data_IF_304089772643
#
_entry.id   IF_304089772643
#
_cell.length_a   1.000
_cell.length_b   1.000
_cell.length_c   1.000
_cell.angle_alpha   90.00
_cell.angle_beta   90.00
_cell.angle_gamma   90.00
#
_symmetry.space_group_name_H-M   'P 1'
#
loop_
_entity.id
_entity.type
_entity.pdbx_description
1 polymer ?
#
# COMPACT_ATOMS: atom_id res chain seq x y z
N UNK A 1 -37.51 20.26 -26.53
CA UNK A 1 -36.74 18.99 -25.76
C UNK A 1 -35.54 19.80 -25.85
N UNK A 2 -35.26 20.04 -24.37
CA UNK A 2 -34.41 20.59 -23.51
C UNK A 2 -33.51 19.26 -23.20
N UNK A 3 -32.22 18.62 -23.71
CA UNK A 3 -31.49 17.60 -22.90
C UNK A 3 -30.45 18.18 -21.95
N UNK A 4 -30.96 18.31 -20.60
CA UNK A 4 -29.89 18.89 -19.75
C UNK A 4 -28.52 17.61 -19.67
N UNK A 5 -27.46 18.13 -20.27
CA UNK A 5 -26.25 17.86 -20.20
C UNK A 5 -26.48 17.28 -18.32
N UNK A 6 -26.35 16.41 -17.78
CA UNK A 6 -26.10 16.13 -16.53
C UNK A 6 -24.43 16.29 -16.39
N UNK A 7 -23.81 17.46 -15.33
CA UNK A 7 -23.04 17.50 -15.17
C UNK A 7 -22.47 16.35 -14.23
N UNK A 8 -21.51 15.01 -14.61
CA UNK A 8 -21.32 14.28 -13.47
C UNK A 8 -20.09 14.73 -12.42
N UNK A 9 -20.92 15.17 -11.53
CA UNK A 9 -20.44 15.02 -10.33
C UNK A 9 -19.86 13.60 -9.38
N UNK A 10 -18.57 13.43 -10.15
CA UNK A 10 -17.81 12.74 -8.91
C UNK A 10 -18.56 12.78 -7.74
N UNK A 11 -19.06 12.14 -6.84
CA UNK A 11 -18.92 11.87 -5.46
C UNK A 11 -17.93 11.25 -4.95
N UNK A 12 -17.26 12.26 -4.28
CA UNK A 12 -16.37 11.81 -3.54
C UNK A 12 -16.47 10.93 -2.44
N UNK A 13 -15.90 9.96 -2.73
CA UNK A 13 -15.66 8.72 -1.66
C UNK A 13 -14.82 9.12 -0.68
N UNK A 14 -14.86 9.87 0.04
CA UNK A 14 -13.96 10.25 1.43
C UNK A 14 -14.28 9.04 2.24
N UNK A 15 -12.54 8.69 2.42
CA UNK A 15 -12.20 7.38 3.59
C UNK A 15 -12.57 7.77 5.07
N UNK A 16 -13.20 7.00 5.71
CA UNK A 16 -13.88 7.02 6.79
C UNK A 16 -12.71 7.29 7.87
N UNK A 17 -12.93 8.27 8.69
CA UNK A 17 -12.36 8.51 9.85
C UNK A 17 -11.33 7.53 10.89
N UNK A 18 -11.99 6.42 10.56
CA UNK A 18 -11.70 5.14 11.03
C UNK A 18 -11.42 4.23 10.08
N UNK A 19 -10.84 4.29 9.20
CA UNK A 19 -10.41 3.59 7.90
C UNK A 19 -9.17 2.68 8.69
N UNK A 20 -9.31 1.76 8.81
CA UNK A 20 -7.97 1.07 9.04
C UNK A 20 -6.38 1.40 8.27
N UNK A 21 -6.63 2.09 7.25
CA UNK A 21 -5.46 2.51 6.69
C UNK A 21 -5.01 3.41 6.99
N UNK A 22 -4.47 4.50 7.94
CA UNK A 22 -4.23 6.09 8.11
C UNK A 22 -4.25 6.43 7.28
N UNK A 23 -3.53 6.35 5.87
CA UNK A 23 -3.39 7.21 4.64
C UNK A 23 -5.00 7.62 4.03
N UNK A 24 -6.18 6.60 4.58
CA UNK A 24 -7.36 6.86 3.74
C UNK A 24 -7.99 7.92 4.46
N UNK A 25 -8.03 7.86 5.78
CA UNK A 25 -8.67 9.00 6.83
C UNK A 25 -9.02 9.84 6.43
N UNK A 26 -10.12 10.46 5.77
CA UNK A 26 -10.51 12.00 4.57
C UNK A 26 -9.73 12.14 3.34
N UNK A 27 -9.04 11.05 3.02
CA UNK A 27 -9.00 10.85 1.46
C UNK A 27 -9.83 11.04 0.32
N UNK A 28 -10.04 10.87 -0.17
CA UNK A 28 -10.72 11.12 -1.75
C UNK A 28 -10.60 9.64 -2.42
N UNK A 29 -10.89 8.65 -1.75
CA UNK A 29 -10.95 7.42 -2.80
C UNK A 29 -11.89 6.79 -3.87
N UNK A 30 -12.00 8.09 -3.75
CA UNK A 30 -13.44 8.15 -5.61
C UNK A 30 -12.18 8.45 -6.52
N UNK A 31 -11.18 8.72 -6.05
CA UNK A 31 -10.40 8.56 -7.50
C UNK A 31 -9.05 7.86 -7.06
N UNK A 32 -9.28 6.67 -6.37
CA UNK A 32 -8.37 5.73 -6.56
C UNK A 32 -8.89 4.46 -7.44
N UNK A 33 -8.31 3.91 -8.78
CA UNK A 33 -8.67 2.62 -9.56
C UNK A 33 -8.71 1.49 -8.25
N UNK A 34 -9.43 0.19 -8.50
CA UNK A 34 -9.07 -0.46 -7.31
C UNK A 34 -8.30 -1.20 -7.34
N UNK A 35 -6.84 -1.18 -8.35
CA UNK A 35 -5.75 -1.62 -8.37
C UNK A 35 -4.68 -1.14 -7.62
N UNK A 36 -5.17 0.39 -7.38
CA UNK A 36 -4.31 1.21 -6.61
C UNK A 36 -4.93 1.33 -5.03
N UNK A 37 -6.34 0.74 -5.13
CA UNK A 37 -6.74 0.50 -3.49
C UNK A 37 -5.97 -0.69 -2.79
N UNK A 38 -5.48 -0.13 -1.62
CA UNK A 38 -4.64 -1.77 -0.59
C UNK A 38 -5.62 -2.21 0.10
N UNK A 39 -5.82 -3.44 -0.27
CA UNK A 39 -6.32 -4.44 0.60
C UNK A 39 -5.90 -4.19 2.61
N UNK A 40 -6.95 -3.95 3.29
CA UNK A 40 -6.37 -3.57 4.45
C UNK A 40 -5.68 -5.39 5.00
N UNK A 41 -6.00 -6.19 4.72
CA UNK A 41 -5.79 -7.49 4.49
C UNK A 41 -4.13 -7.59 4.24
N UNK A 42 -3.47 -7.16 3.26
CA UNK A 42 -2.61 -6.71 2.89
C UNK A 42 -1.77 -5.99 3.30
N UNK A 43 -2.17 -5.15 4.17
CA UNK A 43 -1.48 -4.10 4.80
C UNK A 43 -1.04 -4.74 6.27
N UNK A 44 0.46 -4.12 6.52
CA UNK A 44 1.22 -4.23 7.61
C UNK A 44 2.04 -3.24 7.79
N UNK A 45 1.79 -2.89 9.43
CA UNK A 45 2.37 -1.72 10.21
C UNK A 45 4.31 -2.09 10.34
N UNK A 46 4.23 -0.78 9.48
CA UNK A 46 6.21 -1.14 9.69
C UNK A 46 6.60 -0.16 10.85
N UNK A 47 7.89 -0.63 11.01
CA UNK A 47 8.25 0.11 12.61
C UNK A 47 8.47 1.39 12.24
N UNK A 48 7.94 2.30 13.38
CA UNK A 48 8.84 3.40 12.93
C UNK A 48 10.42 3.22 13.82
N UNK A 49 11.42 3.90 12.84
CA UNK A 49 12.76 3.97 13.39
C UNK A 49 13.55 5.48 13.68
N UNK A 50 12.89 6.80 13.15
CA UNK A 50 13.16 7.75 13.58
C UNK A 50 13.33 8.66 11.83
N UNK A 51 13.59 9.60 11.73
CA UNK A 51 13.64 10.39 10.49
C UNK A 51 15.15 10.38 10.10
N UNK A 52 15.59 10.43 8.78
CA UNK A 52 16.50 10.36 8.20
C UNK A 52 17.54 9.05 8.76
N UNK A 53 17.10 8.35 9.39
CA UNK A 53 17.92 6.91 9.87
C UNK A 53 18.44 6.06 8.52
N UNK A 54 19.21 5.21 8.68
CA UNK A 54 19.36 4.00 7.96
C UNK A 54 18.15 3.36 7.12
N UNK A 55 17.78 2.88 6.31
CA UNK A 55 16.88 1.94 5.60
C UNK A 55 15.55 2.28 5.89
N UNK A 56 15.44 3.76 6.44
CA UNK A 56 14.04 4.35 6.16
C UNK A 56 13.22 5.33 4.94
N UNK A 57 11.86 5.34 5.13
CA UNK A 57 11.55 6.40 4.47
C UNK A 57 11.36 7.54 4.67
N UNK A 58 10.78 8.37 3.89
CA UNK A 58 11.24 10.20 4.41
C UNK A 58 10.62 10.63 5.69
N UNK A 59 9.44 9.80 6.33
CA UNK A 59 8.92 10.03 7.51
C UNK A 59 9.93 9.37 8.92
N UNK A 60 10.44 8.42 8.18
CA UNK A 60 11.10 7.40 9.62
C UNK A 60 10.89 6.14 9.74
N UNK A 61 9.65 5.73 8.76
CA UNK A 61 9.51 4.35 8.81
C UNK A 61 10.11 3.16 8.14
N UNK A 62 10.62 2.18 8.97
CA UNK A 62 11.35 0.65 8.25
C UNK A 62 11.01 0.53 6.61
N UNK A 63 12.08 0.71 6.02
CA UNK A 63 12.08 -0.03 4.35
C UNK A 63 12.59 -1.56 4.19
N UNK A 64 12.31 -2.36 5.02
CA UNK A 64 12.72 -3.54 5.27
C UNK A 64 11.25 -4.22 4.68
N UNK A 65 11.47 -5.08 2.95
CA UNK A 65 10.71 -6.03 2.37
C UNK A 65 11.23 -7.77 3.42
N UNK A 66 11.27 -7.50 4.41
CA UNK A 66 11.74 -8.61 4.49
C UNK A 66 11.45 -9.02 6.03
N UNK A 67 10.95 -8.05 6.63
CA UNK A 67 10.14 -7.73 7.24
C UNK A 67 8.75 -8.02 7.21
N UNK A 68 8.09 -7.02 5.93
CA UNK A 68 7.39 -6.96 5.56
C UNK A 68 6.55 -8.57 5.25
N UNK A 69 7.27 -9.03 4.59
CA UNK A 69 6.84 -10.64 3.97
C UNK A 69 6.71 -11.71 4.89
N UNK A 70 7.64 -11.17 6.05
CA UNK A 70 7.57 -12.13 7.63
C UNK A 70 5.67 -11.93 7.76
N UNK A 71 5.51 -10.84 8.08
CA UNK A 71 4.47 -10.74 8.94
C UNK A 71 3.23 -11.16 7.95
N UNK A 72 3.37 -11.02 6.47
CA UNK A 72 2.55 -11.52 5.42
C UNK A 72 2.26 -13.02 5.61
N UNK A 73 3.47 -13.49 5.51
CA UNK A 73 3.44 -15.18 5.81
C UNK A 73 3.05 -15.47 7.02
N UNK A 74 3.27 -14.65 8.55
CA UNK A 74 2.58 -15.26 9.56
C UNK A 74 0.92 -14.71 9.49
N UNK A 75 0.95 -13.26 8.55
CA UNK A 75 -0.79 -12.94 8.97
C UNK A 75 -1.74 -13.98 7.82
N UNK A 76 -1.49 -14.55 6.84
CA UNK A 76 -2.17 -15.02 5.37
C UNK A 76 -0.68 -16.49 4.83
N UNK A 77 -0.54 -17.47 6.24
CA UNK A 77 0.46 -18.42 4.87
C UNK A 77 -0.65 -19.15 3.61
N UNK A 78 -1.85 -19.06 4.16
CA UNK A 78 -2.64 -19.41 2.96
C UNK A 78 -2.24 -19.02 1.38
N UNK A 79 -2.33 -17.28 1.12
CA UNK A 79 -2.19 -16.78 0.17
C UNK A 79 -0.14 -16.66 -0.48
N UNK A 80 0.12 -17.50 0.06
CA UNK A 80 1.77 -18.07 -0.19
C UNK A 80 1.68 -19.75 -0.93
N UNK A 81 1.32 -19.76 -2.35
CA UNK A 81 1.88 -21.14 -2.67
C UNK A 81 3.30 -21.64 -2.23
N UNK A 82 3.63 -22.65 -2.73
CA UNK A 82 5.24 -23.44 -2.00
C UNK A 82 6.54 -22.58 -2.21
N UNK A 83 5.96 -22.39 -3.92
CA UNK A 83 7.39 -21.09 -4.82
C UNK A 83 7.13 -20.03 -4.29
N UNK A 84 6.23 -19.38 -3.83
CA UNK A 84 6.02 -17.97 -3.08
C UNK A 84 6.87 -18.13 -1.88
N UNK A 85 6.29 -19.21 -0.96
CA UNK A 85 7.28 -19.10 0.41
C UNK A 85 8.31 -19.21 0.28
N UNK A 86 9.04 -20.52 -0.42
CA UNK A 86 10.84 -20.27 -0.53
C UNK A 86 10.87 -19.13 -1.03
N UNK A 87 9.74 -18.94 -2.04
CA UNK A 87 11.02 -17.10 -1.90
C UNK A 87 11.33 -16.13 -0.95
N UNK A 88 10.38 -16.12 -0.01
CA UNK A 88 9.93 -15.00 0.72
C UNK A 88 11.46 -16.02 2.13
N UNK A 89 11.40 -16.82 2.14
CA UNK A 89 12.10 -17.87 3.03
C UNK A 89 13.63 -17.57 2.67
N UNK A 90 14.35 -17.61 1.06
CA UNK A 90 15.43 -16.73 0.84
C UNK A 90 15.90 -15.46 0.41
N UNK A 91 14.58 -14.85 0.74
CA UNK A 91 14.90 -13.83 1.20
C UNK A 91 14.57 -12.45 -0.61
N UNK A 92 13.96 -13.50 -1.00
CA UNK A 92 13.44 -12.94 -2.14
C UNK A 92 11.82 -12.53 -2.21
N UNK A 93 11.27 -11.40 -2.87
CA UNK A 93 10.13 -11.45 -3.20
C UNK A 93 9.12 -12.11 -3.63
N UNK A 94 8.11 -12.65 -3.21
CA UNK A 94 6.98 -13.46 -4.00
C UNK A 94 6.05 -13.04 -5.01
N UNK A 95 5.56 -13.95 -6.55
CA UNK A 95 5.27 -12.96 -7.55
C UNK A 95 3.77 -13.39 -7.52
N UNK A 96 3.08 -12.80 -7.99
CA UNK A 96 1.29 -12.17 -8.15
C UNK A 96 0.85 -13.62 -9.01
N UNK A 97 0.72 -14.76 -8.16
CA UNK A 97 0.36 -15.63 -8.92
C UNK A 97 -0.93 -16.33 -8.79
N UNK A 98 -1.32 -17.33 -9.14
CA UNK A 98 -3.19 -17.44 -8.90
C UNK A 98 -3.18 -17.52 -7.61
N UNK A 99 -2.30 -18.29 -6.77
CA UNK A 99 -2.80 -18.60 -5.20
C UNK A 99 -3.16 -17.04 -4.83
N UNK A 100 -1.74 -16.31 -4.90
CA UNK A 100 -2.21 -14.64 -3.96
C UNK A 100 -3.28 -14.36 -4.93
N UNK A 101 -3.49 -14.53 -5.84
CA UNK A 101 -5.09 -13.48 -6.52
C UNK A 101 -6.16 -13.99 -6.11
N UNK A 102 -6.03 -15.26 -5.53
CA UNK A 102 -7.09 -15.98 -5.21
C UNK A 102 -7.44 -15.21 -4.03
N UNK A 103 -6.82 -15.20 -3.12
CA UNK A 103 -6.81 -14.51 -2.30
C UNK A 103 -7.11 -12.76 -1.77
N UNK A 104 -6.11 -12.23 -3.33
CA UNK A 104 -6.18 -10.57 -3.17
C UNK A 104 -7.13 -10.41 -4.64
N UNK A 105 -8.18 -10.46 -4.82
CA UNK A 105 -8.75 -9.98 -6.23
C UNK A 105 -8.36 -9.22 -7.15
N UNK A 106 -8.01 -7.71 -6.02
CA UNK A 106 -7.53 -6.92 -6.88
C UNK A 106 -6.78 -6.64 -8.05
N UNK A 107 -5.60 -7.90 -8.16
CA UNK A 107 -4.39 -7.86 -8.83
C UNK A 107 -4.75 -9.40 -9.71
N UNK A 108 -5.91 -9.67 -9.70
CA UNK A 108 -6.45 -10.51 -11.02
C UNK A 108 -6.65 -9.72 -12.44
N UNK A 109 -5.60 -9.10 -12.56
CA UNK A 109 -5.51 -8.70 -14.40
C UNK A 109 -4.80 -9.14 -14.67
N UNK A 110 -5.01 -9.33 -16.06
CA UNK A 110 -4.20 -10.60 -17.17
C UNK A 110 -2.90 -9.62 -17.25
N UNK A 111 -2.24 -8.70 -16.81
CA UNK A 111 -1.33 -7.88 -17.24
C UNK A 111 -0.37 -7.61 -16.31
N UNK A 112 -0.81 -8.16 -14.93
CA UNK A 112 -0.13 -8.16 -13.82
C UNK A 112 0.23 -9.30 -13.80
N UNK A 113 -0.02 -10.54 -14.28
CA UNK A 113 -0.03 -11.93 -13.88
C UNK A 113 2.06 -12.35 -13.98
N UNK A 114 1.81 -12.82 -12.89
CA UNK A 114 3.46 -13.05 -12.17
C UNK A 114 4.59 -12.21 -12.22
N UNK A 115 3.71 -10.71 -11.97
CA UNK A 115 4.42 -10.33 -11.69
C UNK A 115 5.17 -9.75 -10.08
N UNK A 116 6.65 -9.67 -9.82
CA UNK A 116 6.81 -9.53 -8.55
C UNK A 116 6.73 -8.51 -7.69
N UNK A 117 6.08 -9.24 -6.47
CA UNK A 117 5.01 -8.18 -5.88
C UNK A 117 6.06 -7.39 -4.96
N UNK A 118 5.91 -6.19 -4.52
CA UNK A 118 6.85 -5.31 -3.94
C UNK A 118 6.15 -4.81 -2.83
N UNK A 119 6.68 -4.82 -1.43
CA UNK A 119 6.45 -3.81 -0.49
C UNK A 119 6.36 -1.94 -0.94
N UNK A 120 5.02 -1.42 -0.86
CA UNK A 120 4.78 -0.14 -0.77
C UNK A 120 4.27 0.36 0.58
N UNK A 121 5.03 1.91 0.79
CA UNK A 121 4.51 2.41 2.03
C UNK A 121 3.18 3.29 1.56
N UNK A 122 1.69 3.09 1.82
CA UNK A 122 0.83 3.70 1.38
C UNK A 122 0.78 5.39 1.81
N UNK A 123 0.85 5.93 0.75
CA UNK A 123 1.00 7.52 0.77
C UNK A 123 2.12 7.95 1.03
N UNK A 124 2.92 7.32 1.61
CA UNK A 124 4.84 7.32 1.77
C UNK A 124 4.64 7.34 3.82
N UNK A 125 3.62 6.47 4.25
CA UNK A 125 3.46 6.56 5.59
C UNK A 125 4.12 5.45 6.60
N UNK A 126 3.36 4.82 7.02
CA UNK A 126 4.21 3.82 8.01
C UNK A 126 3.46 2.53 7.76
N UNK A 127 2.65 2.53 7.03
CA UNK A 127 1.80 1.66 6.20
C UNK A 127 2.41 0.88 5.34
N UNK A 128 2.58 -0.22 4.88
CA UNK A 128 2.87 -1.00 4.18
C UNK A 128 2.14 -2.19 3.48
N UNK A 129 1.81 -1.78 1.98
CA UNK A 129 0.97 -3.06 1.33
C UNK A 129 1.78 -3.76 0.23
N UNK A 130 1.60 -4.94 -0.71
CA UNK A 130 2.25 -5.82 -1.75
C UNK A 130 1.18 -5.34 -2.53
N UNK A 131 2.17 -4.33 -3.57
CA UNK A 131 1.83 -3.81 -4.91
C UNK A 131 2.37 -5.38 -6.20
N UNK A 132 1.62 -5.37 -7.42
CA UNK A 132 2.76 -5.74 -8.27
C UNK A 132 3.58 -4.67 -9.13
N UNK A 133 4.99 -4.82 -9.40
CA UNK A 133 5.80 -4.24 -9.63
C UNK A 133 5.13 -3.34 -10.59
N UNK A 134 4.65 -3.57 -11.58
CA UNK A 134 4.22 -2.78 -13.10
C UNK A 134 3.46 -1.34 -12.01
N UNK A 135 2.54 -1.45 -11.26
CA UNK A 135 2.01 -0.23 -10.62
C UNK A 135 2.70 0.62 -10.22
N UNK A 136 4.02 -0.02 -9.37
CA UNK A 136 4.74 0.84 -9.01
C UNK A 136 6.26 1.24 -9.78
N UNK A 137 6.04 2.10 -11.02
CA UNK A 137 7.21 2.24 -11.87
C UNK A 137 7.81 3.90 -11.06
N UNK A 138 8.72 3.52 -10.63
CA UNK A 138 9.69 4.83 -9.73
C UNK A 138 8.69 5.65 -9.26
N UNK A 139 8.47 6.80 -9.06
CA UNK A 139 7.54 7.97 -8.50
C UNK A 139 5.97 8.40 -9.07
N UNK A 140 5.80 7.44 -10.12
CA UNK A 140 4.54 6.97 -11.24
C UNK A 140 3.46 6.31 -10.68
N UNK A 141 2.72 5.67 -11.26
CA UNK A 141 1.92 4.69 -11.16
C UNK A 141 0.80 4.97 -9.95
N UNK A 142 0.61 3.91 -8.97
CA UNK A 142 -0.15 4.34 -7.37
C UNK A 142 0.51 5.54 -6.82
N UNK A 143 1.95 6.24 -6.86
CA UNK A 143 2.06 7.44 -6.16
C UNK A 143 1.64 8.02 -6.70
N UNK A 144 1.33 8.11 -7.78
CA UNK A 144 0.75 9.48 -8.42
C UNK A 144 -0.60 9.08 -7.76
N UNK A 145 -1.82 8.04 -8.05
CA UNK A 145 -2.67 8.28 -7.40
C UNK A 145 -3.13 8.61 -6.36
N UNK A 146 -2.29 8.00 -5.38
CA UNK A 146 -2.60 8.68 -3.99
C UNK A 146 -2.72 9.87 -4.05
N UNK A 147 -1.27 10.85 -4.61
CA UNK A 147 -1.48 12.15 -4.20
C UNK A 147 -2.34 12.83 -5.03
N UNK A 148 -3.21 12.53 -5.87
CA UNK A 148 -4.69 12.92 -6.22
C UNK A 148 -5.38 12.74 -5.90
N UNK A 149 -5.47 11.29 -4.96
CA UNK A 149 -6.65 11.15 -4.03
C UNK A 149 -6.59 11.75 -2.35
N UNK A 150 -5.17 12.36 -2.20
CA UNK A 150 -4.55 13.10 -1.14
C UNK A 150 -4.56 12.10 -0.19
N UNK A 151 -3.85 10.97 -0.18
CA UNK A 151 -3.30 9.72 0.65
C UNK A 151 -1.98 10.55 1.59
N UNK A 152 -1.38 10.67 -0.08
CA UNK A 152 0.00 11.21 0.33
C UNK A 152 0.49 12.33 1.55
N UNK A 153 1.48 11.91 2.51
CA UNK A 153 1.47 12.49 4.05
C UNK A 153 0.24 12.25 4.68
N UNK A 154 -0.65 11.84 4.65
CA UNK A 154 -1.94 11.62 5.11
C UNK A 154 -2.10 11.29 6.92
N UNK A 155 -0.66 10.71 7.18
CA UNK A 155 -0.49 9.71 8.50
C UNK A 155 0.96 10.61 9.09
N UNK A 156 1.73 11.68 8.34
CA UNK A 156 2.82 12.34 8.81
C UNK A 156 2.79 12.61 10.24
N UNK A 157 1.97 13.44 10.51
CA UNK A 157 1.57 13.69 12.09
C UNK A 157 1.91 12.86 13.42
N UNK A 158 1.84 11.36 12.87
CA UNK A 158 2.26 10.20 13.48
C UNK A 158 3.66 10.20 13.89
N UNK A 159 3.72 10.21 12.68
CA UNK A 159 5.97 10.50 12.84
C UNK A 159 6.57 11.45 13.36
N UNK A 160 5.73 13.03 13.18
CA UNK A 160 6.15 13.98 14.23
C UNK A 160 5.90 13.35 15.17
N UNK A 161 4.87 13.35 16.08
CA UNK A 161 4.52 12.57 17.17
C UNK A 161 5.99 11.43 17.76
N UNK A 162 6.18 10.83 16.96
CA UNK A 162 6.65 9.57 17.26
C UNK A 162 8.18 9.97 17.18
N UNK A 163 9.18 10.63 16.40
CA UNK A 163 9.80 11.62 16.65
C UNK A 163 10.42 12.25 17.67
N UNK A 164 9.20 13.47 18.65
CA UNK A 164 9.24 14.09 19.38
C UNK A 164 9.65 12.96 21.00
N UNK A 165 9.32 11.91 20.71
CA UNK A 165 9.57 10.51 22.02
C UNK A 165 11.19 10.09 21.69
N UNK A 166 11.75 10.07 20.77
CA UNK A 166 13.04 9.81 20.03
C UNK A 166 14.42 10.62 19.93
N UNK A 167 13.38 12.37 19.71
CA UNK A 167 14.39 13.72 20.18
C UNK A 167 14.26 14.02 21.74
N UNK A 168 15.71 13.39 22.86
CA UNK A 168 15.74 13.81 23.85
C UNK A 168 16.12 15.17 24.02
#
# INVERSE_FOLDING_TARGET
>A
MLVSKGTGETVKKIGDINDPIRTYRGADLGKLEAKYTADPRLTVEMPYVGKGQKNTNAEGWLRDKDFYWKEMLEKYPEAFNRSNRQKIELGFAPINNPTFRKHFPQYDLKELYNDTLIHHHIGGGGQAVAVPSKLHPGLGGIHNAEKSAGVWGNDQKYAELLEKFLEK
#
